data_IF_010759964151
#
_entry.id   IF_010759964151
#
_cell.length_a   1.000
_cell.length_b   1.000
_cell.length_c   1.000
_cell.angle_alpha   90.00
_cell.angle_beta   90.00
_cell.angle_gamma   90.00
#
_symmetry.space_group_name_H-M   'P 1'
#
loop_
_entity.id
_entity.type
_entity.pdbx_description
1 polymer ?
#
# COMPACT_ATOMS: atom_id res chain seq x y z
N UNK A 1 -1.61 11.31 12.93
CA UNK A 1 -2.93 11.48 14.31
C UNK A 1 -3.80 11.04 12.63
N UNK A 2 -3.63 9.77 12.40
CA UNK A 2 -4.84 9.93 11.36
C UNK A 2 -6.31 9.45 12.16
N UNK A 3 -7.35 10.17 11.55
CA UNK A 3 -8.57 10.14 12.05
C UNK A 3 -9.03 8.93 11.55
N UNK A 4 -9.70 7.43 12.27
CA UNK A 4 -9.91 6.66 12.06
C UNK A 4 -11.88 7.35 12.15
N UNK A 5 -12.26 6.96 11.14
CA UNK A 5 -13.60 7.04 10.78
C UNK A 5 -14.21 5.89 11.49
N UNK A 6 -14.49 6.18 13.39
CA UNK A 6 -15.10 4.93 13.50
C UNK A 6 -16.49 5.17 13.25
N UNK A 7 -17.40 4.65 12.09
CA UNK A 7 -18.49 4.33 11.88
C UNK A 7 -18.98 3.43 12.43
N UNK A 8 -20.47 4.59 13.32
CA UNK A 8 -21.35 3.42 14.54
C UNK A 8 -21.20 2.03 14.41
N UNK A 9 -20.92 0.86 15.46
CA UNK A 9 -21.71 0.08 15.18
C UNK A 9 -22.58 -0.53 15.31
N UNK A 10 -23.13 -0.57 13.90
CA UNK A 10 -24.95 -1.27 13.52
C UNK A 10 -24.60 -2.76 14.35
N UNK A 11 -26.07 -2.73 14.72
CA UNK A 11 -26.67 -3.95 15.75
C UNK A 11 -26.60 -5.32 14.62
N UNK A 12 -25.85 -5.84 14.18
CA UNK A 12 -25.72 -6.87 14.05
C UNK A 12 -24.73 -7.62 13.24
N UNK A 13 -23.61 -8.48 13.82
CA UNK A 13 -22.32 -9.14 12.97
C UNK A 13 -22.31 -9.54 11.74
N UNK A 14 -22.21 -8.99 10.75
CA UNK A 14 -22.04 -9.15 9.43
C UNK A 14 -20.72 -8.75 9.07
N UNK A 15 -19.56 -7.94 9.62
CA UNK A 15 -18.54 -7.31 9.15
C UNK A 15 -17.58 -8.03 8.66
N UNK A 16 -17.36 -9.29 9.39
CA UNK A 16 -16.39 -9.90 8.75
C UNK A 16 -16.51 -10.86 7.41
N UNK A 17 -17.95 -10.86 6.99
CA UNK A 17 -18.19 -12.14 5.79
C UNK A 17 -18.19 -11.06 4.80
N UNK A 18 -18.25 -9.81 5.22
CA UNK A 18 -18.50 -8.29 4.26
C UNK A 18 -17.10 -7.57 3.58
N UNK A 19 -16.04 -8.14 5.05
CA UNK A 19 -14.37 -8.23 4.90
C UNK A 19 -14.21 -9.04 3.81
N UNK A 20 -14.70 -9.96 4.05
CA UNK A 20 -13.84 -11.07 3.42
C UNK A 20 -14.30 -11.32 1.69
N UNK A 21 -15.67 -11.18 1.61
CA UNK A 21 -16.07 -11.02 0.28
C UNK A 21 -15.63 -9.48 -0.65
N UNK A 22 -15.42 -8.58 0.10
CA UNK A 22 -14.68 -7.83 -0.44
C UNK A 22 -13.33 -7.72 -1.04
N UNK A 23 -12.62 -8.49 -0.45
CA UNK A 23 -11.15 -9.11 -0.74
C UNK A 23 -11.33 -10.10 -1.76
N UNK A 24 -11.86 -11.25 -1.62
CA UNK A 24 -12.15 -11.82 -2.40
C UNK A 24 -13.05 -11.68 -3.90
N UNK A 25 -13.43 -10.14 -4.14
CA UNK A 25 -13.88 -9.38 -4.97
C UNK A 25 -12.40 -8.58 -5.34
N UNK A 26 -11.09 -7.64 -5.14
CA UNK A 26 -10.47 -8.02 -5.27
C UNK A 26 -9.71 -9.00 -5.78
N UNK A 27 -8.90 -9.86 -5.33
CA UNK A 27 -8.33 -11.06 -5.91
C UNK A 27 -8.66 -11.36 -7.28
N UNK A 28 -9.98 -11.24 -7.44
CA UNK A 28 -10.90 -11.86 -8.58
C UNK A 28 -10.53 -10.93 -9.70
N UNK A 29 -10.64 -9.25 -9.20
CA UNK A 29 -10.52 -8.33 -10.05
C UNK A 29 -8.89 -8.67 -10.94
N UNK A 30 -8.13 -8.91 -9.93
CA UNK A 30 -6.56 -8.85 -10.00
C UNK A 30 -6.12 -9.93 -10.45
N UNK A 31 -6.72 -11.08 -11.13
CA UNK A 31 -6.45 -11.90 -11.03
C UNK A 31 -5.23 -12.69 -12.54
N UNK A 32 -5.37 -11.86 -13.27
CA UNK A 32 -4.21 -11.82 -14.30
C UNK A 32 -2.85 -11.11 -13.51
N UNK A 33 -2.31 -10.74 -12.20
CA UNK A 33 -1.24 -9.98 -11.50
C UNK A 33 -1.15 -11.03 -10.63
N UNK A 34 -2.06 -11.93 -10.01
CA UNK A 34 -1.85 -12.95 -9.42
C UNK A 34 -1.66 -14.05 -9.62
N UNK A 35 -1.79 -14.52 -11.17
CA UNK A 35 -1.29 -15.51 -11.75
C UNK A 35 0.25 -15.31 -12.39
N UNK A 36 0.42 -14.26 -13.11
CA UNK A 36 1.92 -13.67 -13.16
C UNK A 36 3.04 -13.68 -11.90
N UNK A 37 2.64 -13.71 -10.71
CA UNK A 37 3.06 -13.42 -9.88
C UNK A 37 3.72 -14.41 -9.24
N UNK A 38 2.93 -15.87 -9.09
CA UNK A 38 2.74 -17.47 -8.99
C UNK A 38 3.52 -17.80 -9.91
N UNK A 39 3.40 -17.84 -11.61
CA UNK A 39 4.23 -18.24 -12.92
C UNK A 39 5.26 -17.86 -13.06
N UNK A 40 5.46 -16.07 -12.80
CA UNK A 40 6.82 -15.89 -13.23
C UNK A 40 7.67 -15.91 -12.04
N UNK A 41 8.71 -16.28 -12.64
CA UNK A 41 10.44 -16.07 -11.92
C UNK A 41 11.01 -14.80 -11.21
N UNK A 42 10.19 -13.51 -11.48
CA UNK A 42 10.29 -12.24 -10.84
C UNK A 42 9.55 -11.79 -9.48
N UNK A 43 10.20 -11.57 -8.86
CA UNK A 43 9.21 -10.65 -7.42
C UNK A 43 9.35 -9.60 -7.76
N UNK A 44 8.27 -8.99 -6.93
CA UNK A 44 8.25 -7.54 -6.88
C UNK A 44 8.62 -6.83 -5.27
N UNK A 45 9.40 -7.79 -4.77
CA UNK A 45 10.26 -7.64 -3.43
C UNK A 45 10.91 -6.14 -4.06
N UNK A 46 11.65 -6.17 -5.14
CA UNK A 46 13.02 -5.28 -4.81
C UNK A 46 12.06 -3.64 -5.42
N UNK A 47 10.75 -3.85 -6.10
CA UNK A 47 10.04 -2.28 -5.90
C UNK A 47 9.22 -2.15 -4.95
N UNK A 48 8.78 -2.96 -3.97
CA UNK A 48 8.26 -2.87 -2.93
C UNK A 48 9.25 -2.56 -1.67
N UNK A 49 10.44 -2.58 -1.73
CA UNK A 49 11.95 -2.42 -1.07
C UNK A 49 11.60 -0.49 -1.23
N UNK A 50 12.04 -0.37 -2.33
CA UNK A 50 12.81 0.96 -2.96
C UNK A 50 11.43 1.57 -2.77
N UNK A 51 9.86 1.46 -2.41
CA UNK A 51 8.87 2.20 -2.25
C UNK A 51 8.86 2.71 -0.65
N UNK A 52 8.72 1.31 -0.04
CA UNK A 52 8.99 1.20 1.57
C UNK A 52 10.21 2.22 2.37
N UNK A 53 11.41 2.42 1.10
CA UNK A 53 12.80 3.64 1.60
C UNK A 53 12.18 5.00 1.37
N UNK A 54 11.26 5.00 -0.18
CA UNK A 54 10.84 6.12 0.10
C UNK A 54 9.72 7.25 0.88
N UNK A 55 8.33 5.19 1.35
CA UNK A 55 7.64 5.88 2.57
C UNK A 55 8.17 6.29 3.57
N UNK A 56 9.68 5.64 4.18
CA UNK A 56 10.02 5.74 4.95
C UNK A 56 10.93 7.34 5.38
N UNK A 57 11.67 8.01 4.08
CA UNK A 57 12.47 9.19 3.92
C UNK A 57 10.58 10.25 3.93
N UNK A 58 9.68 10.43 3.22
CA UNK A 58 8.75 11.02 3.55
C UNK A 58 8.37 10.99 5.22
N UNK A 59 8.44 10.39 5.80
CA UNK A 59 7.56 10.18 7.74
C UNK A 59 9.06 10.43 8.58
N UNK A 60 9.81 10.69 7.85
CA UNK A 60 11.30 11.41 8.48
C UNK A 60 11.09 12.45 8.35
N UNK A 61 10.13 13.06 7.03
CA UNK A 61 10.21 14.74 6.58
C UNK A 61 8.55 14.95 7.08
N UNK A 62 8.15 14.30 7.81
CA UNK A 62 7.00 14.87 8.63
C UNK A 62 5.64 15.32 7.50
N UNK A 63 5.97 14.43 6.71
CA UNK A 63 5.15 14.39 5.41
C UNK A 63 5.41 15.74 4.69
N UNK A 64 6.17 16.58 4.51
CA UNK A 64 6.61 17.74 3.93
C UNK A 64 7.69 17.49 2.65
N UNK A 65 8.00 16.34 2.43
CA UNK A 65 8.85 15.70 1.37
C UNK A 65 7.70 16.01 -0.57
N UNK A 66 8.15 17.15 -0.66
CA UNK A 66 7.61 17.39 -1.93
C UNK A 66 8.34 16.54 -3.21
N UNK A 67 8.14 16.22 -4.31
CA UNK A 67 9.15 15.57 -5.26
C UNK A 67 10.30 16.50 -5.50
N UNK A 68 10.88 17.51 -5.50
CA UNK A 68 12.10 17.54 -5.46
C UNK A 68 12.39 17.24 -4.24
N UNK A 69 12.66 17.72 -2.85
CA UNK A 69 13.25 17.05 -1.76
C UNK A 69 12.93 15.77 -1.64
N UNK A 70 12.00 15.13 -2.22
CA UNK A 70 12.50 13.22 -1.62
C UNK A 70 13.85 13.08 -2.92
N UNK A 71 14.07 13.49 -4.39
CA UNK A 71 14.81 13.37 -5.23
C UNK A 71 15.87 13.93 -4.48
N UNK A 72 16.26 15.21 -3.79
CA UNK A 72 17.80 15.43 -3.62
C UNK A 72 17.64 14.70 -2.16
N UNK A 73 17.04 14.13 -1.47
CA UNK A 73 17.45 12.70 -0.44
C UNK A 73 17.64 11.66 -0.79
N UNK A 74 17.07 11.10 -1.61
CA UNK A 74 16.98 9.85 -2.08
C UNK A 74 18.23 9.52 -3.15
N UNK A 75 18.70 10.34 -3.98
CA UNK A 75 19.35 9.93 -5.55
C UNK A 75 20.53 11.03 -5.23
N UNK A 76 20.32 12.18 -4.58
CA UNK A 76 21.60 13.02 -4.62
C UNK A 76 21.24 14.28 -5.70
N UNK A 77 21.45 15.34 -5.09
CA UNK A 77 22.12 16.54 -6.06
C UNK A 77 22.45 16.24 -6.40
N UNK A 78 22.81 16.03 -7.74
CA UNK A 78 24.02 16.38 -8.68
C UNK A 78 25.15 17.34 -8.82
#
# INVERSE_FOLDING_TARGET
MIRKKSLPLEPGGTRPIKLVAAFANGVAKDRAAVSAAISSPWSNGQTEGQITKLKLVKRQMYGRGKIDLLQARVIGVG
#
